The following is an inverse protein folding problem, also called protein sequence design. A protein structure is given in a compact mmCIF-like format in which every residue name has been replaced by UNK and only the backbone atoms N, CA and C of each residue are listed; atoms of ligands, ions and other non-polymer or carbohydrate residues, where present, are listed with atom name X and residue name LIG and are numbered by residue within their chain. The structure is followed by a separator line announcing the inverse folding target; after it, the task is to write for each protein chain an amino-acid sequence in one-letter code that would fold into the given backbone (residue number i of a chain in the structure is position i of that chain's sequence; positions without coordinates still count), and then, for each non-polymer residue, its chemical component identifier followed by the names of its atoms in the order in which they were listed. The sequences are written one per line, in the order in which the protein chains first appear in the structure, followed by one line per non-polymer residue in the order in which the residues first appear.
data_IF_255506949157
#
_entry.id   IF_255506949157
#
_cell.length_a   1.000
_cell.length_b   1.000
_cell.length_c   1.000
_cell.angle_alpha   90.00
_cell.angle_beta   90.00
_cell.angle_gamma   90.00
#
_symmetry.space_group_name_H-M   'P 1'
#
loop_
_entity.id
_entity.type
_entity.pdbx_description
1 polymer ?
#
# COMPACT_ATOMS: atom_id res chain seq x y z
N UNK A 1 7.90 9.50 11.95
CA UNK A 1 7.88 9.21 11.82
C UNK A 1 8.96 7.30 12.25
N UNK A 2 10.17 7.60 12.50
CA UNK A 2 10.40 6.21 12.88
C UNK A 2 10.76 5.69 13.90
N UNK A 3 10.30 6.87 14.79
CA UNK A 3 9.76 6.24 16.26
C UNK A 3 8.66 5.37 16.46
N UNK A 4 9.21 4.23 17.26
CA UNK A 4 8.19 2.68 16.69
C UNK A 4 6.55 3.53 17.72
N UNK A 5 6.77 3.77 18.47
CA UNK A 5 5.67 4.54 19.07
C UNK A 5 4.47 5.15 18.33
N UNK A 6 5.01 6.65 17.48
CA UNK A 6 4.50 7.15 16.43
C UNK A 6 4.31 6.50 15.23
N UNK A 7 5.22 5.37 15.06
CA UNK A 7 4.43 4.30 14.13
C UNK A 7 2.93 3.45 14.05
N UNK A 8 3.22 3.14 15.54
CA UNK A 8 1.78 2.40 15.78
C UNK A 8 0.83 3.15 16.01
N UNK A 9 1.06 4.23 16.35
CA UNK A 9 0.38 5.91 16.29
C UNK A 9 -0.31 5.87 15.12
N UNK A 10 0.43 6.21 13.62
CA UNK A 10 -0.19 5.76 12.44
C UNK A 10 -1.12 5.54 12.07
N UNK A 11 -0.18 3.57 12.27
CA UNK A 11 -1.22 2.47 11.67
C UNK A 11 -2.28 2.41 12.59
N UNK A 12 -2.62 2.63 13.62
CA UNK A 12 -4.03 2.74 14.08
C UNK A 12 -4.88 3.44 13.60
N UNK A 13 -4.66 4.66 13.34
CA UNK A 13 -5.29 5.87 12.82
C UNK A 13 -5.67 5.80 11.35
N UNK A 14 -4.62 5.37 10.55
CA UNK A 14 -5.05 5.03 9.20
C UNK A 14 -5.23 3.48 8.87
N UNK A 15 -5.40 2.72 9.47
CA UNK A 15 -5.65 1.41 9.57
C UNK A 15 -4.32 0.62 7.98
N UNK A 16 -3.71 1.13 7.99
CA UNK A 16 -2.65 0.95 6.98
C UNK A 16 -0.94 0.15 7.29
N UNK A 17 -0.44 -0.68 6.68
CA UNK A 17 0.30 -1.22 6.84
C UNK A 17 1.74 -0.25 7.31
N UNK A 18 2.53 -0.67 8.17
CA UNK A 18 3.98 0.95 8.28
C UNK A 18 5.06 0.16 7.91
N UNK A 19 6.37 0.44 7.51
CA UNK A 19 7.71 0.48 7.33
C UNK A 19 8.61 -0.05 8.20
N UNK A 20 8.09 0.06 9.58
CA UNK A 20 8.63 0.18 10.64
C UNK A 20 8.46 -0.96 11.46
N UNK A 21 9.38 -2.36 11.53
CA UNK A 21 9.11 -3.45 12.17
C UNK A 21 9.09 -3.22 13.40
N UNK A 22 9.32 -2.43 13.98
CA UNK A 22 9.26 -2.14 15.61
C UNK A 22 8.56 -1.43 16.01
N UNK A 23 7.66 -0.55 15.55
CA UNK A 23 6.71 -0.15 15.49
C UNK A 23 4.80 -1.33 15.53
N UNK A 24 5.51 -2.13 14.19
CA UNK A 24 4.61 -3.00 14.24
C UNK A 24 4.85 -4.16 14.94
N UNK A 25 5.56 -4.03 15.92
CA UNK A 25 5.73 -5.01 16.71
C UNK A 25 4.87 -4.95 17.87
N UNK A 26 4.18 -3.55 18.43
CA UNK A 26 3.54 -2.81 19.13
C UNK A 26 2.31 -2.73 18.82
N UNK A 27 1.83 -3.38 17.55
CA UNK A 27 0.38 -3.53 17.16
C UNK A 27 -0.27 -4.28 17.49
N UNK A 28 -1.91 -4.51 17.72
CA UNK A 28 -2.59 -5.23 18.16
C UNK A 28 -2.60 -7.14 17.55
N UNK A 29 -2.83 -8.11 18.10
CA UNK A 29 -2.83 -8.98 17.27
C UNK A 29 -3.67 -9.40 16.45
N UNK A 30 -4.80 -8.75 16.05
CA UNK A 30 -5.55 -8.64 15.06
C UNK A 30 -5.11 -7.67 14.19
N UNK A 31 -4.30 -6.88 14.41
CA UNK A 31 -3.99 -6.06 13.19
C UNK A 31 -2.22 -6.59 12.28
N UNK A 32 -1.67 -7.14 13.61
CA UNK A 32 -0.40 -6.99 13.18
C UNK A 32 -0.24 -8.69 12.22
N UNK A 33 -1.39 -9.56 12.46
CA UNK A 33 -1.46 -10.66 11.68
C UNK A 33 -2.71 -11.00 10.80
N UNK A 34 -3.24 -9.87 10.65
CA UNK A 34 -4.35 -9.54 9.25
C UNK A 34 -3.70 -9.87 8.20
N UNK A 35 -3.67 -10.70 7.39
CA UNK A 35 -3.19 -10.92 6.15
C UNK A 35 -3.30 -10.26 4.76
N UNK A 36 -4.58 -9.00 5.10
CA UNK A 36 -5.09 -8.15 4.59
C UNK A 36 -3.96 -6.93 4.54
N UNK A 37 -3.60 -6.53 5.92
CA UNK A 37 -2.56 -5.24 6.11
C UNK A 37 -1.41 -5.87 5.65
N UNK A 38 -1.05 -6.87 6.36
CA UNK A 38 0.31 -7.71 6.05
C UNK A 38 0.26 -9.53 5.49
N UNK A 39 0.25 -8.86 4.03
CA UNK A 39 0.22 -10.30 3.28
C UNK A 39 1.52 -11.39 3.59
N UNK A 40 1.14 -12.49 3.12
CA UNK A 40 2.30 -13.72 3.33
C UNK A 40 2.98 -13.24 2.02
N UNK A 41 4.54 -13.80 2.34
CA UNK A 41 5.68 -14.19 1.10
C UNK A 41 4.87 -14.40 -0.23
N UNK A 42 4.53 -15.57 -0.23
CA UNK A 42 3.86 -15.63 -1.46
C UNK A 42 2.86 -15.29 -2.18
N UNK A 43 1.99 -13.79 -1.34
CA UNK A 43 1.10 -13.04 -1.98
C UNK A 43 1.96 -12.21 -2.54
N UNK A 44 2.75 -11.57 -1.82
CA UNK A 44 3.26 -10.84 -2.27
C UNK A 44 4.25 -10.58 -3.13
N UNK A 45 4.98 -12.20 -3.88
CA UNK A 45 5.57 -12.13 -5.06
C UNK A 45 4.71 -11.66 -6.30
N UNK A 46 3.44 -12.35 -6.00
CA UNK A 46 2.50 -11.78 -7.06
C UNK A 46 2.48 -9.92 -7.23
N UNK A 47 2.66 -9.22 -6.91
CA UNK A 47 2.54 -7.46 -6.59
C UNK A 47 3.57 -7.35 -7.41
N UNK A 48 3.15 -6.20 -8.11
CA UNK A 48 3.96 -5.47 -9.10
C UNK A 48 3.99 -4.30 -8.70
N UNK A 49 5.60 -3.13 -8.54
CA UNK A 49 5.36 -2.34 -8.21
C UNK A 49 5.59 -1.27 -9.55
N UNK A 50 4.65 0.09 -9.60
CA UNK A 50 4.59 1.12 -10.42
C UNK A 50 6.01 1.77 -11.24
N UNK A 51 6.31 1.71 -11.94
CA UNK A 51 7.50 1.79 -12.87
C UNK A 51 7.11 3.63 -13.80
N UNK A 52 7.93 3.64 -13.98
CA UNK A 52 8.24 5.23 -14.66
C UNK A 52 7.91 4.47 -16.49
N UNK A 53 6.69 4.88 -16.42
CA UNK A 53 6.22 4.91 -18.11
C UNK A 53 7.02 5.54 -19.37
N UNK A 54 7.61 6.82 -18.80
CA UNK A 54 7.43 8.26 -19.52
C UNK A 54 6.78 8.36 -20.17
N UNK A 55 6.45 9.98 -20.95
CA UNK A 55 5.58 10.81 -21.00
C UNK A 55 4.77 10.04 -22.01
N UNK A 56 4.87 9.25 -23.40
CA UNK A 56 4.13 8.90 -24.59
C UNK A 56 3.03 7.75 -24.21
N UNK A 57 3.59 6.64 -23.12
CA UNK A 57 3.15 5.57 -22.46
C UNK A 57 2.09 6.08 -21.51
N UNK A 58 2.36 7.38 -20.61
CA UNK A 58 1.61 7.98 -19.67
C UNK A 58 0.26 8.04 -20.29
N UNK A 59 0.56 9.35 -20.95
CA UNK A 59 -0.53 9.94 -22.08
C UNK A 59 -1.54 8.85 -22.75
N UNK A 60 -1.40 7.63 -23.17
CA UNK A 60 -1.89 6.46 -23.72
C UNK A 60 -2.85 6.25 -22.57
N UNK A 61 -2.32 5.69 -21.34
CA UNK A 61 -3.03 5.30 -20.46
C UNK A 61 -4.20 6.49 -19.72
N UNK A 62 -3.64 7.82 -19.58
CA UNK A 62 -5.06 8.80 -19.23
C UNK A 62 -5.67 8.98 -20.48
N UNK A 63 -5.87 8.87 -21.45
CA UNK A 63 -6.87 8.45 -22.63
C UNK A 63 -7.92 7.82 -22.28
N UNK A 64 -7.24 6.26 -22.16
CA UNK A 64 -7.84 5.51 -22.26
C UNK A 64 -8.71 5.30 -20.56
N UNK A 65 -8.12 5.66 -19.83
CA UNK A 65 -8.84 6.33 -18.17
C UNK A 65 -9.98 6.97 -18.20
N UNK A 66 -9.88 8.42 -19.04
CA UNK A 66 -10.57 9.17 -19.53
C UNK A 66 -11.90 8.74 -20.19
N UNK A 67 -11.63 7.96 -21.23
CA UNK A 67 -12.53 7.69 -22.25
C UNK A 67 -13.90 6.44 -20.94
N UNK A 68 -13.00 5.36 -20.20
CA UNK A 68 -13.57 4.73 -19.15
C UNK A 68 -14.35 5.80 -18.13
N UNK A 69 -14.40 6.66 -17.79
CA UNK A 69 -14.49 7.64 -16.98
C UNK A 69 -15.46 8.06 -17.21
N UNK A 70 -16.21 8.67 -18.80
CA UNK A 70 -16.79 9.24 -19.37
C UNK A 70 -17.91 8.19 -20.18
N UNK A 71 -18.01 6.79 -20.37
CA UNK A 71 -18.41 6.15 -20.99
C UNK A 71 -19.43 4.97 -19.92
N UNK A 72 -19.35 5.35 -18.62
CA UNK A 72 -20.12 4.78 -17.65
C UNK A 72 -21.08 5.47 -17.41
#
# INVERSE_FOLDING_TARGET
MLRPDIAKAIALYTNFPIANLAGQKLLPPEMRNNPIIYPSKEVLKHGEFQVDLGEETLALYEKYWEELKMGG
#
